data_IF_573118773038
#
_entry.id   IF_573118773038
#
_cell.length_a   1.000
_cell.length_b   1.000
_cell.length_c   1.000
_cell.angle_alpha   90.00
_cell.angle_beta   90.00
_cell.angle_gamma   90.00
#
_symmetry.space_group_name_H-M   'P 1'
#
loop_
_entity.id
_entity.type
_entity.pdbx_description
1 polymer ?
#
# COMPACT_ATOMS: atom_id res chain seq x y z
N UNK A 1 -21.17 1.88 -6.00
CA UNK A 1 -20.37 0.46 -5.30
C UNK A 1 -21.72 -0.34 -5.28
N UNK A 2 -21.31 -1.69 -5.71
CA UNK A 2 -22.16 -2.52 -5.47
C UNK A 2 -22.78 -2.25 -3.63
N UNK A 3 -24.27 -2.97 -3.14
CA UNK A 3 -24.64 -2.65 -1.64
C UNK A 3 -23.54 -3.97 -0.99
N UNK A 4 -22.80 -4.86 -1.31
CA UNK A 4 -21.86 -5.89 -0.75
C UNK A 4 -20.68 -4.73 -0.78
N UNK A 5 -20.42 -4.12 -1.92
CA UNK A 5 -18.91 -3.35 -1.71
C UNK A 5 -18.76 -1.81 -0.23
N UNK A 6 -20.59 -1.61 -0.38
CA UNK A 6 -20.72 -0.40 0.56
C UNK A 6 -20.66 -1.31 1.91
N UNK A 7 -21.22 -2.07 2.04
CA UNK A 7 -21.22 -2.94 3.80
C UNK A 7 -19.64 -3.26 4.30
N UNK A 8 -18.95 -3.37 3.00
CA UNK A 8 -17.52 -3.85 3.28
C UNK A 8 -16.69 -2.80 3.79
N UNK A 9 -16.89 -1.45 2.91
CA UNK A 9 -16.64 -0.28 2.83
C UNK A 9 -16.53 0.55 4.33
N UNK A 10 -17.95 0.05 4.70
CA UNK A 10 -18.05 0.75 6.60
C UNK A 10 -17.38 -0.13 7.32
N UNK A 11 -17.53 -1.25 6.94
CA UNK A 11 -16.48 -2.49 8.51
C UNK A 11 -15.22 -2.11 7.90
N UNK A 12 -14.83 -1.74 6.71
CA UNK A 12 -13.23 -1.71 6.96
C UNK A 12 -12.36 -0.12 6.97
N UNK A 13 -13.41 1.04 7.10
CA UNK A 13 -13.79 2.57 7.20
C UNK A 13 -13.88 2.27 9.13
N UNK A 14 -14.97 1.78 9.70
CA UNK A 14 -14.35 1.41 11.16
C UNK A 14 -13.89 1.04 12.04
N UNK A 15 -13.06 0.35 11.50
CA UNK A 15 -11.94 -0.33 11.83
C UNK A 15 -10.38 0.37 11.91
N UNK A 16 -10.70 1.04 10.54
CA UNK A 16 -9.42 2.27 10.38
C UNK A 16 -9.52 2.99 11.11
N UNK A 17 -10.82 3.49 11.61
CA UNK A 17 -11.08 4.61 12.48
C UNK A 17 -10.20 4.41 14.06
N UNK A 18 -10.52 2.76 14.55
CA UNK A 18 -10.69 2.21 15.44
C UNK A 18 -8.95 2.21 16.17
N UNK A 19 -8.57 1.58 15.50
CA UNK A 19 -7.04 1.53 14.93
C UNK A 19 -6.45 2.83 14.82
N UNK A 20 -6.90 4.46 14.61
CA UNK A 20 -6.23 5.13 14.46
C UNK A 20 -5.64 5.46 13.53
N UNK A 21 -5.77 4.50 12.23
CA UNK A 21 -4.84 4.90 11.43
C UNK A 21 -5.20 6.09 10.56
N UNK A 22 -6.70 6.22 10.18
CA UNK A 22 -7.70 7.71 9.57
C UNK A 22 -8.13 8.62 10.18
N UNK A 23 -8.73 9.15 10.09
CA UNK A 23 -9.62 10.28 10.45
C UNK A 23 -10.91 11.25 9.58
N UNK A 24 -12.01 11.60 10.18
CA UNK A 24 -12.77 12.82 9.48
C UNK A 24 -11.70 13.93 8.70
N UNK A 25 -11.93 14.11 7.73
CA UNK A 25 -10.83 15.40 7.33
C UNK A 25 -11.95 16.09 6.19
N UNK A 26 -11.31 17.79 6.54
CA UNK A 26 -12.24 18.49 5.94
C UNK A 26 -11.15 19.03 4.67
N UNK A 27 -10.42 17.87 4.44
CA UNK A 27 -9.29 18.31 2.85
C UNK A 27 -9.79 18.74 1.82
N UNK A 28 -9.27 19.67 1.10
CA UNK A 28 -9.74 19.98 -0.41
C UNK A 28 -9.26 19.17 -1.47
N UNK A 29 -8.37 17.80 -0.95
CA UNK A 29 -7.73 16.71 -2.16
C UNK A 29 -8.91 15.54 -1.58
N UNK A 30 -9.46 15.13 -2.73
CA UNK A 30 -10.02 14.02 -2.48
C UNK A 30 -9.51 12.39 -3.08
N UNK A 31 -9.13 11.24 -3.21
CA UNK A 31 -8.87 10.25 -4.09
C UNK A 31 -10.13 9.03 -3.90
N UNK A 32 -10.21 8.81 -4.99
CA UNK A 32 -11.32 7.34 -5.20
C UNK A 32 -11.45 6.45 -4.62
N UNK A 33 -12.02 5.51 -3.73
CA UNK A 33 -11.64 3.91 -3.60
C UNK A 33 -11.83 3.00 -4.58
N UNK A 34 -11.06 1.90 -4.46
CA UNK A 34 -11.42 0.71 -5.16
C UNK A 34 -11.47 -0.43 -4.49
N UNK A 35 -11.71 -1.22 -5.13
CA UNK A 35 -11.64 -2.60 -4.20
C UNK A 35 -11.31 -3.76 -5.07
N UNK A 36 -10.10 -4.72 -4.61
CA UNK A 36 -9.24 -5.82 -5.56
C UNK A 36 -9.78 -6.77 -4.18
N UNK A 37 -10.46 -7.70 -5.33
CA UNK A 37 -10.49 -9.20 -4.92
C UNK A 37 -9.12 -9.63 -4.20
N UNK A 38 -8.76 -10.40 -3.20
CA UNK A 38 -7.80 -11.38 -2.78
C UNK A 38 -7.99 -12.32 -3.21
N UNK A 39 -7.16 -13.73 -3.20
CA UNK A 39 -7.17 -14.95 -3.12
C UNK A 39 -8.34 -15.79 -2.54
N UNK A 40 -8.20 -15.53 -1.21
CA UNK A 40 -9.08 -16.08 -0.15
C UNK A 40 -10.83 -15.06 -0.47
N UNK A 41 -10.83 -14.19 -1.36
CA UNK A 41 -12.03 -13.68 -1.82
C UNK A 41 -12.93 -12.68 -0.84
N UNK A 42 -12.00 -12.17 -0.02
CA UNK A 42 -11.92 -11.04 0.26
C UNK A 42 -11.79 -9.68 -0.12
N UNK A 43 -12.38 -8.55 0.14
CA UNK A 43 -11.92 -7.68 -0.59
C UNK A 43 -11.15 -6.57 -0.13
N UNK A 44 -10.26 -6.08 -0.66
CA UNK A 44 -9.27 -4.98 0.15
C UNK A 44 -9.72 -3.34 -0.11
N UNK A 45 -9.88 -2.95 0.51
CA UNK A 45 -9.59 -1.62 0.23
C UNK A 45 -8.97 -0.91 -0.42
N UNK A 46 -9.03 0.24 -1.54
CA UNK A 46 -7.44 0.01 -1.73
C UNK A 46 -8.03 1.59 -2.60
N UNK A 47 -7.02 2.93 -1.88
CA UNK A 47 -6.95 4.41 -2.79
C UNK A 47 -6.25 4.59 -3.91
N UNK A 48 -6.81 5.00 -4.82
CA UNK A 48 -6.50 5.30 -6.24
C UNK A 48 -5.34 6.72 -6.06
N UNK A 49 -4.53 6.80 -5.35
CA UNK A 49 -3.24 7.86 -5.27
C UNK A 49 -2.52 8.06 -6.31
N UNK A 50 -3.29 7.51 -8.24
CA UNK A 50 -1.86 7.74 -9.08
C UNK A 50 -2.33 9.24 -9.39
N UNK A 51 -3.15 10.17 -8.87
CA UNK A 51 -2.79 11.69 -9.45
C UNK A 51 -2.28 12.26 -8.63
N UNK A 52 -2.21 11.53 -7.38
CA UNK A 52 -1.53 12.34 -6.31
C UNK A 52 -0.18 12.54 -6.58
N UNK A 53 0.09 11.03 -6.55
CA UNK A 53 1.75 10.21 -7.13
C UNK A 53 2.43 10.99 -8.08
N UNK A 54 1.69 11.70 -8.91
CA UNK A 54 2.22 12.46 -9.92
C UNK A 54 2.20 14.40 -9.58
N UNK A 55 2.00 14.41 -8.91
CA UNK A 55 2.02 15.92 -8.49
C UNK A 55 3.35 16.11 -7.18
N UNK A 56 3.31 14.60 -6.59
CA UNK A 56 4.00 14.72 -5.50
C UNK A 56 5.62 14.40 -5.87
N UNK A 57 6.37 15.01 -5.39
CA UNK A 57 8.14 14.84 -5.60
C UNK A 57 8.33 13.47 -4.78
N UNK A 58 9.10 12.82 -5.81
CA UNK A 58 9.68 11.04 -5.70
C UNK A 58 10.74 11.34 -4.70
N UNK A 59 10.81 10.83 -3.43
CA UNK A 59 11.81 10.70 -2.82
C UNK A 59 12.26 9.20 -3.03
N UNK A 60 13.32 9.67 -4.28
CA UNK A 60 13.80 8.09 -4.43
C UNK A 60 15.18 8.42 -3.90
N UNK A 61 14.91 6.68 -3.51
CA UNK A 61 16.13 5.90 -2.56
C UNK A 61 16.54 4.82 -3.40
N UNK A 62 17.66 4.90 -3.88
CA UNK A 62 18.39 3.37 -4.32
C UNK A 62 17.89 2.40 -3.59
N UNK A 63 17.16 1.52 -4.22
CA UNK A 63 16.87 -0.21 -3.55
C UNK A 63 17.52 -0.79 -4.36
N UNK A 64 18.50 -1.79 -3.66
CA UNK A 64 19.23 -2.94 -4.69
C UNK A 64 18.23 -3.74 -5.05
N UNK A 65 19.03 -4.45 -6.09
CA UNK A 65 18.38 -5.52 -6.99
C UNK A 65 18.23 -6.69 -5.81
N UNK A 66 17.50 -8.06 -5.89
CA UNK A 66 17.50 -8.87 -5.09
C UNK A 66 19.54 -9.66 -5.59
N UNK A 67 19.04 -10.29 -6.96
CA UNK A 67 20.65 -10.92 -6.82
C UNK A 67 22.22 -9.92 -6.89
N UNK A 68 21.82 -8.15 -6.69
CA UNK A 68 22.92 -7.70 -5.79
C UNK A 68 23.02 -7.85 -4.54
N UNK A 69 21.94 -8.07 -3.53
CA UNK A 69 22.14 -8.53 -2.42
C UNK A 69 22.45 -9.91 -1.83
N UNK A 70 22.47 -10.90 -3.50
CA UNK A 70 22.82 -12.43 -2.56
C UNK A 70 24.50 -12.13 -2.81
N UNK A 71 25.16 -11.88 -4.11
CA UNK A 71 26.25 -11.63 -4.65
C UNK A 71 27.30 -11.31 -3.69
N UNK A 72 26.99 -10.13 -2.87
CA UNK A 72 27.18 -9.77 -1.41
C UNK A 72 27.35 -10.65 -0.38
N UNK A 73 26.41 -11.35 -0.36
CA UNK A 73 26.62 -12.26 0.68
C UNK A 73 27.51 -13.69 0.47
N UNK A 74 27.26 -13.65 -0.74
CA UNK A 74 28.54 -14.99 -1.13
C UNK A 74 29.78 -14.51 -1.04
N UNK A 75 30.10 -13.47 -1.35
CA UNK A 75 31.90 -12.46 -1.22
C UNK A 75 31.40 -12.38 -0.03
N UNK A 76 31.05 -12.25 1.14
CA UNK A 76 30.72 -12.47 2.73
C UNK A 76 31.38 -13.62 2.92
N UNK A 77 30.88 -14.91 2.47
CA UNK A 77 30.96 -16.05 3.32
C UNK A 77 32.08 -16.99 2.51
N UNK A 78 32.71 -15.71 1.47
CA UNK A 78 34.11 -16.52 1.01
C UNK A 78 35.28 -16.38 1.66
N UNK A 79 35.51 -15.67 2.39
CA UNK A 79 36.55 -15.25 2.86
C UNK A 79 36.95 -16.55 4.43
N UNK A 80 36.89 -17.56 4.00
CA UNK A 80 37.39 -18.66 4.93
C UNK A 80 38.60 -19.30 3.38
N UNK A 81 39.15 -18.74 3.02
CA UNK A 81 40.24 -19.32 2.59
C UNK A 81 41.45 -18.85 2.65
#
# INVERSE_FOLDING_TARGET
MAPRELEELRSQLDDLLELGFISPSMSPWGAPVLFVKKKDGSLRLCIDYRQLNRITVKNKYPLPRIDDLFDQLTEASGSQK
#
